data_IF_622164522083
#
_entry.id   IF_622164522083
#
_cell.length_a   1.000
_cell.length_b   1.000
_cell.length_c   1.000
_cell.angle_alpha   90.00
_cell.angle_beta   90.00
_cell.angle_gamma   90.00
#
_symmetry.space_group_name_H-M   'P 1'
#
loop_
_entity.id
_entity.type
_entity.pdbx_description
1 polymer ?
#
# COMPACT_ATOMS: atom_id res chain seq x y z
N UNK A 1 16.52 38.98 -37.30
CA UNK A 1 15.33 38.37 -37.13
C UNK A 1 14.95 37.05 -38.36
N UNK A 2 15.77 35.76 -37.89
CA UNK A 2 14.77 34.67 -37.56
C UNK A 2 14.57 33.84 -36.46
N UNK A 3 13.91 32.95 -36.55
CA UNK A 3 13.14 31.99 -35.78
C UNK A 3 13.96 31.12 -35.16
N UNK A 4 14.25 30.49 -33.59
CA UNK A 4 14.30 29.14 -33.51
C UNK A 4 15.02 29.11 -31.91
N UNK A 5 13.84 28.98 -30.93
CA UNK A 5 14.56 28.98 -28.98
C UNK A 5 12.76 27.98 -29.03
N UNK A 6 12.24 27.11 -29.90
CA UNK A 6 11.19 25.99 -29.37
C UNK A 6 11.50 25.18 -29.89
N UNK A 7 12.40 23.92 -29.67
CA UNK A 7 12.47 22.62 -29.71
C UNK A 7 13.79 22.88 -29.53
N UNK A 8 13.94 22.25 -28.24
CA UNK A 8 15.25 21.46 -27.40
C UNK A 8 15.11 21.08 -26.61
N UNK A 9 13.67 20.10 -25.39
CA UNK A 9 14.10 19.93 -24.23
C UNK A 9 12.23 18.64 -24.00
N UNK A 10 12.41 17.73 -25.08
CA UNK A 10 11.61 16.47 -24.86
C UNK A 10 12.50 14.71 -25.00
N UNK A 11 14.20 15.53 -24.78
CA UNK A 11 14.90 14.09 -25.09
C UNK A 11 15.66 13.89 -23.76
N UNK A 12 15.28 14.09 -22.63
CA UNK A 12 15.89 13.88 -21.58
C UNK A 12 15.09 12.35 -20.77
N UNK A 13 14.84 11.11 -21.99
CA UNK A 13 14.93 9.80 -21.47
C UNK A 13 15.69 9.30 -21.47
N UNK A 14 16.24 9.29 -20.20
CA UNK A 14 17.46 8.92 -19.57
C UNK A 14 17.75 7.21 -20.61
N UNK A 15 18.57 6.98 -21.22
CA UNK A 15 18.75 5.66 -21.98
C UNK A 15 19.75 4.83 -21.04
N UNK A 16 19.46 4.57 -19.96
CA UNK A 16 20.61 3.66 -19.40
C UNK A 16 20.55 2.59 -20.19
N UNK A 17 22.00 2.35 -20.84
CA UNK A 17 22.31 1.71 -21.62
C UNK A 17 22.27 -0.09 -20.71
N UNK A 18 21.66 -1.02 -21.81
CA UNK A 18 21.70 -2.02 -20.46
C UNK A 18 23.44 -2.89 -20.04
N UNK A 19 23.44 -2.63 -19.12
CA UNK A 19 24.82 -3.21 -18.21
C UNK A 19 25.12 -4.97 -19.10
N UNK A 20 25.95 -4.87 -19.85
CA UNK A 20 26.46 -6.22 -20.42
C UNK A 20 27.74 -6.40 -19.75
N UNK A 21 27.62 -7.53 -18.50
CA UNK A 21 28.68 -8.68 -18.38
C UNK A 21 28.63 -9.19 -19.54
N UNK A 22 30.56 -9.23 -20.00
CA UNK A 22 31.16 -10.07 -20.69
C UNK A 22 31.60 -11.50 -19.80
N UNK A 23 30.87 -12.31 -20.33
CA UNK A 23 31.83 -13.63 -20.08
C UNK A 23 33.01 -13.66 -21.04
N UNK A 24 33.89 -14.79 -20.37
CA UNK A 24 35.50 -14.50 -21.22
C UNK A 24 34.97 -15.23 -22.51
N UNK A 25 33.92 -15.96 -23.32
CA UNK A 25 34.34 -16.39 -24.22
C UNK A 25 33.25 -15.75 -25.31
N UNK A 26 33.41 -14.04 -25.31
CA UNK A 26 33.07 -13.16 -26.52
C UNK A 26 31.81 -13.48 -26.69
N UNK A 27 30.84 -14.33 -26.44
CA UNK A 27 29.13 -14.14 -26.49
C UNK A 27 28.60 -13.23 -25.37
N UNK A 28 28.06 -11.95 -26.48
CA UNK A 28 27.32 -11.42 -25.80
C UNK A 28 26.04 -12.22 -24.77
N UNK A 29 26.10 -12.62 -23.54
CA UNK A 29 25.29 -12.58 -23.07
C UNK A 29 24.33 -11.33 -22.94
N UNK A 30 23.31 -11.22 -23.81
CA UNK A 30 22.02 -10.25 -23.31
C UNK A 30 21.65 -10.38 -21.88
N UNK A 31 22.23 -9.66 -20.90
CA UNK A 31 21.82 -9.95 -19.76
C UNK A 31 20.06 -9.82 -19.61
N UNK A 32 19.55 -11.24 -19.42
CA UNK A 32 18.32 -11.67 -19.63
C UNK A 32 17.53 -10.05 -18.37
N UNK A 33 16.46 -9.68 -19.34
CA UNK A 33 15.54 -8.40 -18.54
C UNK A 33 15.17 -8.78 -17.60
N UNK A 34 14.56 -9.69 -17.21
CA UNK A 34 14.38 -10.45 -15.76
C UNK A 34 15.18 -9.99 -14.75
N UNK A 35 16.18 -10.62 -15.09
CA UNK A 35 17.53 -10.68 -13.96
C UNK A 35 17.72 -9.13 -13.62
N UNK A 36 17.98 -8.11 -14.54
CA UNK A 36 18.09 -6.59 -13.95
C UNK A 36 16.66 -6.19 -13.07
N UNK A 37 15.45 -6.67 -13.40
CA UNK A 37 13.89 -6.04 -12.84
C UNK A 37 14.81 -6.91 -11.53
N UNK A 38 14.86 -8.42 -10.99
CA UNK A 38 15.32 -8.97 -10.21
C UNK A 38 16.42 -7.94 -9.03
N UNK A 39 16.85 -7.43 -9.75
CA UNK A 39 17.60 -6.76 -8.49
C UNK A 39 16.61 -5.49 -8.39
N UNK A 40 16.49 -4.49 -9.14
CA UNK A 40 15.59 -3.61 -8.62
C UNK A 40 14.49 -4.16 -7.65
N UNK A 41 13.82 -4.91 -8.21
CA UNK A 41 12.71 -5.18 -7.35
C UNK A 41 13.27 -5.67 -5.87
N UNK A 42 14.54 -6.28 -5.85
CA UNK A 42 15.09 -6.78 -4.34
C UNK A 42 14.93 -5.42 -3.31
N UNK A 43 15.75 -4.41 -4.34
CA UNK A 43 16.09 -3.28 -3.73
C UNK A 43 14.65 -2.31 -3.20
N UNK A 44 13.68 -2.42 -3.98
CA UNK A 44 12.40 -1.65 -3.64
C UNK A 44 11.92 -2.40 -2.44
N UNK A 45 12.14 -3.94 -2.64
CA UNK A 45 11.62 -4.83 -0.81
C UNK A 45 12.32 -4.28 0.03
N UNK A 46 13.49 -4.07 0.08
CA UNK A 46 14.56 -3.96 1.06
C UNK A 46 14.03 -2.33 1.56
N UNK A 47 13.87 -1.49 0.78
CA UNK A 47 13.35 0.08 1.13
C UNK A 47 12.32 0.05 1.97
N UNK A 48 11.31 -1.13 1.19
CA UNK A 48 9.87 -1.24 1.72
C UNK A 48 9.96 -1.84 2.90
N UNK A 49 10.68 -2.81 3.74
CA UNK A 49 10.73 -3.42 4.79
C UNK A 49 11.50 -2.56 5.66
N UNK A 50 12.72 -1.44 5.10
CA UNK A 50 13.23 -0.84 5.98
C UNK A 50 12.23 0.38 6.53
N UNK A 51 11.63 1.05 5.65
CA UNK A 51 10.32 1.96 5.56
C UNK A 51 9.32 1.41 6.55
N UNK A 52 9.06 0.28 6.16
CA UNK A 52 7.70 -0.44 7.19
C UNK A 52 8.18 -0.71 9.01
N UNK A 53 9.31 -1.05 8.68
CA UNK A 53 9.92 -1.52 9.90
C UNK A 53 10.07 -0.09 11.01
N UNK A 54 10.46 0.94 10.50
CA UNK A 54 10.43 2.32 11.16
C UNK A 54 9.11 2.82 11.47
N UNK A 55 8.19 2.28 10.41
CA UNK A 55 6.83 3.23 10.80
C UNK A 55 5.99 1.90 11.25
N UNK A 56 6.35 0.47 11.70
CA UNK A 56 5.78 -0.19 12.40
C UNK A 56 4.65 0.44 13.72
N UNK A 57 5.41 1.26 14.75
CA UNK A 57 4.76 1.68 16.15
C UNK A 57 3.99 3.11 15.32
N UNK A 58 4.50 3.66 14.28
CA UNK A 58 3.30 5.15 14.02
C UNK A 58 2.26 4.49 13.19
N UNK A 59 2.15 3.07 12.64
CA UNK A 59 1.19 2.50 12.05
C UNK A 59 0.32 1.91 13.35
N UNK A 60 1.14 1.36 14.09
CA UNK A 60 -0.16 0.84 14.93
C UNK A 60 -0.94 2.28 15.85
N UNK A 61 0.09 3.38 16.73
CA UNK A 61 -0.64 4.17 16.87
C UNK A 61 -1.97 5.08 15.66
N UNK A 62 -1.38 4.82 14.99
CA UNK A 62 -2.46 5.21 14.06
C UNK A 62 -3.52 4.55 13.99
N UNK A 63 -3.74 3.07 13.93
CA UNK A 63 -4.64 1.95 13.76
C UNK A 63 -5.97 2.39 15.16
N UNK A 64 -4.66 2.21 16.53
CA UNK A 64 -5.31 2.14 17.87
C UNK A 64 -5.77 3.49 18.37
N UNK A 65 -5.22 5.04 18.00
CA UNK A 65 -5.95 6.07 17.76
C UNK A 65 -7.27 6.09 16.49
N UNK A 66 -7.19 5.98 16.01
CA UNK A 66 -8.71 5.94 14.68
C UNK A 66 -9.66 5.02 15.49
N UNK A 67 -9.03 3.70 15.77
CA UNK A 67 -10.11 2.67 17.06
C UNK A 67 -10.66 3.30 18.17
N UNK A 68 -9.75 4.25 19.29
CA UNK A 68 -10.01 4.66 20.16
C UNK A 68 -10.63 5.84 19.95
N UNK A 69 -10.30 7.11 19.47
CA UNK A 69 -10.88 7.88 19.03
C UNK A 69 -12.02 8.02 17.76
N UNK A 70 -11.78 7.53 16.97
CA UNK A 70 -13.23 7.36 16.07
C UNK A 70 -14.44 6.41 16.91
N UNK A 71 -14.64 5.75 17.93
CA UNK A 71 -15.23 5.10 18.56
C UNK A 71 -15.84 5.67 19.57
N UNK A 72 -14.86 6.85 20.34
CA UNK A 72 -15.41 7.72 21.66
C UNK A 72 -15.72 8.86 20.60
N UNK A 73 -15.21 9.38 19.73
CA UNK A 73 -15.50 10.81 19.19
C UNK A 73 -17.13 10.20 18.21
N UNK A 74 -16.90 9.12 17.78
CA UNK A 74 -18.44 9.00 16.80
C UNK A 74 -19.68 8.69 18.23
N UNK A 75 -19.54 7.99 18.71
CA UNK A 75 -20.23 7.97 19.99
C UNK A 75 -20.94 9.30 20.44
N UNK A 76 -20.28 10.11 21.05
CA UNK A 76 -20.17 11.39 21.61
C UNK A 76 -20.91 12.36 20.71
N UNK A 77 -20.56 12.29 19.18
CA UNK A 77 -20.64 13.07 18.31
C UNK A 77 -21.90 13.05 17.79
N UNK A 78 -22.33 11.23 17.62
CA UNK A 78 -23.41 11.39 16.93
C UNK A 78 -24.70 11.53 18.05
N UNK A 79 -24.71 11.37 19.22
CA UNK A 79 -25.54 11.26 20.55
C UNK A 79 -25.57 13.06 20.79
N UNK A 80 -24.37 14.01 20.77
CA UNK A 80 -24.95 15.27 20.78
C UNK A 80 -25.43 15.98 19.03
N UNK A 81 -25.18 14.92 17.87
CA UNK A 81 -25.65 15.44 17.19
C UNK A 81 -27.40 15.30 16.82
N UNK A 82 -27.52 14.22 17.84
CA UNK A 82 -29.12 13.99 18.24
C UNK A 82 -29.53 14.47 18.67
N UNK A 83 -29.17 15.26 20.04
CA UNK A 83 -29.38 16.58 20.84
C UNK A 83 -29.88 16.96 20.11
N UNK A 84 -28.25 17.62 19.52
CA UNK A 84 -28.91 19.10 18.25
C UNK A 84 -29.96 19.16 17.69
N UNK A 85 -29.85 18.20 16.69
CA UNK A 85 -31.40 17.63 16.07
C UNK A 85 -32.61 17.86 16.41
N UNK A 86 -32.73 17.16 17.67
CA UNK A 86 -34.01 17.53 18.85
C UNK A 86 -34.01 18.86 19.27
N UNK A 87 -33.20 19.60 19.59
CA UNK A 87 -33.63 20.97 20.28
C UNK A 87 -32.94 21.81 19.12
N UNK A 88 -32.72 21.96 18.17
CA UNK A 88 -32.56 22.85 16.82
C UNK A 88 -31.00 23.62 17.09
N UNK A 89 -30.27 23.55 17.63
CA UNK A 89 -28.98 24.01 18.40
C UNK A 89 -27.08 23.16 17.85
N UNK A 90 -26.81 23.35 16.77
CA UNK A 90 -25.76 23.00 16.54
C UNK A 90 -24.42 23.76 17.58
N UNK A 91 -23.82 23.11 18.41
CA UNK A 91 -22.54 23.90 18.95
C UNK A 91 -21.23 23.80 18.10
N UNK A 92 -20.31 24.55 17.99
CA UNK A 92 -19.68 24.76 16.91
C UNK A 92 -18.11 23.60 17.81
N UNK A 93 -18.41 23.39 18.96
CA UNK A 93 -17.08 22.17 19.62
C UNK A 93 -17.61 21.19 18.83
N UNK A 94 -18.88 20.36 18.48
CA UNK A 94 -19.22 19.31 18.02
C UNK A 94 -18.59 19.06 16.64
N UNK A 95 -18.79 20.41 16.07
CA UNK A 95 -18.34 20.00 14.67
C UNK A 95 -16.45 19.77 14.15
N UNK A 96 -15.87 20.42 15.72
CA UNK A 96 -14.31 20.33 15.46
C UNK A 96 -14.11 18.89 15.47
N UNK A 97 -14.59 18.13 16.88
CA UNK A 97 -14.58 16.25 17.12
C UNK A 97 -14.89 15.83 16.27
N UNK A 98 -16.14 16.12 14.93
CA UNK A 98 -16.59 15.08 14.27
C UNK A 98 -15.56 15.73 12.94
N UNK A 99 -15.02 16.67 12.52
CA UNK A 99 -13.87 16.92 11.47
C UNK A 99 -12.66 15.92 12.01
N UNK A 100 -12.36 16.20 13.37
CA UNK A 100 -11.05 15.23 13.91
C UNK A 100 -10.81 13.73 13.41
N UNK A 101 -12.16 13.46 14.22
CA UNK A 101 -12.91 11.86 13.96
C UNK A 101 -12.66 10.89 12.51
N UNK A 102 -13.30 12.23 11.23
CA UNK A 102 -13.11 12.07 9.61
C UNK A 102 -11.74 11.99 9.08
N UNK A 103 -10.80 13.31 9.87
CA UNK A 103 -10.03 13.24 9.75
C UNK A 103 -8.64 11.96 9.89
N UNK A 104 -8.82 11.45 11.21
CA UNK A 104 -8.43 9.85 11.59
C UNK A 104 -8.89 9.08 10.82
N UNK A 105 -10.22 8.45 10.25
CA UNK A 105 -10.81 7.49 9.53
C UNK A 105 -10.28 7.83 7.63
N UNK A 106 -10.21 8.75 7.25
CA UNK A 106 -9.57 9.12 6.24
C UNK A 106 -7.96 8.78 5.99
N UNK A 107 -7.41 8.79 7.15
CA UNK A 107 -6.00 8.98 7.17
C UNK A 107 -5.86 7.27 7.08
N UNK A 108 -6.63 6.74 7.98
CA UNK A 108 -6.63 4.89 8.20
C UNK A 108 -6.87 4.29 6.67
N UNK A 109 -8.13 4.87 5.94
CA UNK A 109 -8.78 4.56 4.50
C UNK A 109 -7.72 4.80 3.43
N UNK A 110 -7.10 5.47 3.80
CA UNK A 110 -5.55 6.16 2.93
C UNK A 110 -4.47 4.79 3.07
N UNK A 111 -4.15 4.71 4.31
CA UNK A 111 -3.13 3.91 4.47
C UNK A 111 -3.56 2.16 3.79
N UNK A 112 -4.97 2.09 4.23
CA UNK A 112 -5.34 0.84 3.81
C UNK A 112 -5.28 0.43 2.47
N UNK A 113 -5.94 1.22 1.79
CA UNK A 113 -5.48 1.40 0.06
C UNK A 113 -3.94 1.44 -0.27
N UNK A 114 -2.99 2.25 0.37
CA UNK A 114 -1.62 2.18 0.09
C UNK A 114 -0.90 0.65 0.11
N UNK A 115 -1.49 -0.06 1.06
CA UNK A 115 -0.95 -1.34 1.39
C UNK A 115 -1.54 -2.34 0.24
N UNK A 116 -3.12 -1.81 0.19
CA UNK A 116 -3.76 -3.27 -1.04
C UNK A 116 -2.85 -2.91 -2.28
N UNK A 117 -2.77 -1.69 -2.32
CA UNK A 117 -2.50 -1.41 -3.66
C UNK A 117 -1.38 -2.17 -4.09
N UNK A 118 0.20 -1.89 -2.60
CA UNK A 118 1.42 -2.62 -3.12
C UNK A 118 1.05 -3.85 -3.15
N UNK A 119 0.24 -4.68 -3.26
CA UNK A 119 0.12 -5.93 -3.01
C UNK A 119 -0.58 -6.58 -4.41
N UNK A 120 -1.44 -5.49 -4.42
CA UNK A 120 -2.12 -5.66 -6.25
C UNK A 120 -0.77 -5.67 -7.03
N UNK A 121 -0.02 -4.74 -6.83
CA UNK A 121 1.23 -4.22 -7.84
C UNK A 121 2.40 -5.63 -7.56
N UNK A 122 1.94 -5.94 -6.60
CA UNK A 122 3.36 -7.43 -6.79
C UNK A 122 2.69 -8.42 -7.26
N UNK A 123 0.65 -8.97 -7.05
CA UNK A 123 0.45 -9.87 -7.87
C UNK A 123 0.27 -9.68 -9.77
N UNK A 124 0.38 -8.46 -9.95
CA UNK A 124 0.72 -8.00 -11.10
C UNK A 124 2.43 -8.63 -12.01
N UNK A 125 3.67 -8.02 -10.83
CA UNK A 125 4.61 -7.86 -11.01
C UNK A 125 4.55 -9.79 -11.27
N UNK A 126 4.19 -10.93 -10.56
CA UNK A 126 4.30 -12.33 -10.65
C UNK A 126 3.15 -12.81 -11.74
N UNK A 127 2.38 -11.86 -11.83
CA UNK A 127 1.04 -12.61 -13.64
C UNK A 127 2.30 -12.45 -14.57
N UNK A 128 3.10 -11.27 -14.99
CA UNK A 128 3.64 -10.81 -15.82
C UNK A 128 5.18 -11.65 -16.14
N UNK A 129 5.75 -12.61 -14.79
CA UNK A 129 6.30 -12.91 -15.06
C UNK A 129 6.02 -14.03 -15.06
N UNK A 130 5.00 -14.87 -14.61
CA UNK A 130 4.15 -16.37 -15.40
C UNK A 130 4.21 -16.17 -16.84
N UNK A 131 3.70 -15.11 -17.26
CA UNK A 131 3.43 -14.93 -18.79
C UNK A 131 4.72 -15.49 -19.36
N UNK A 132 5.96 -14.43 -18.97
CA UNK A 132 6.72 -14.50 -19.42
C UNK A 132 7.51 -16.23 -19.69
N UNK A 133 6.84 -16.60 -18.19
CA UNK A 133 7.89 -18.06 -17.89
C UNK A 133 7.16 -19.04 -19.56
N UNK A 134 6.49 -18.87 -19.73
CA UNK A 134 5.53 -19.55 -20.91
C UNK A 134 6.46 -19.47 -22.30
N UNK A 135 7.22 -18.50 -22.61
CA UNK A 135 8.29 -18.39 -23.79
C UNK A 135 9.16 -19.66 -23.86
N UNK A 136 9.58 -20.22 -22.86
CA UNK A 136 11.17 -21.40 -21.95
C UNK A 136 9.98 -22.66 -22.19
N UNK A 137 11.37 -23.49 -22.90
CA UNK A 137 11.19 -25.05 -23.12
C UNK A 137 10.76 -25.35 -21.29
N UNK A 138 10.34 -26.85 -21.02
CA UNK A 138 10.03 -26.89 -19.96
C UNK A 138 11.14 -27.47 -18.70
N UNK A 139 12.45 -27.61 -19.98
CA UNK A 139 13.55 -28.21 -18.82
C UNK A 139 14.43 -27.05 -18.61
N UNK A 140 13.95 -25.50 -19.50
CA UNK A 140 15.09 -24.41 -19.23
C UNK A 140 15.51 -24.13 -18.06
N UNK A 141 16.73 -23.83 -17.92
CA UNK A 141 17.49 -23.56 -16.62
C UNK A 141 16.95 -21.64 -16.25
N UNK A 142 16.31 -21.01 -17.32
CA UNK A 142 15.78 -20.22 -16.89
C UNK A 142 14.58 -19.85 -16.46
N UNK A 143 13.58 -21.15 -17.04
CA UNK A 143 12.55 -20.94 -16.33
C UNK A 143 12.78 -21.37 -15.20
N UNK A 144 13.39 -22.21 -14.98
CA UNK A 144 13.68 -22.39 -12.81
C UNK A 144 14.38 -21.23 -12.56
N UNK A 145 14.87 -20.60 -12.50
CA UNK A 145 15.40 -19.55 -12.57
C UNK A 145 14.16 -18.04 -12.03
N UNK A 146 13.49 -17.89 -13.03
CA UNK A 146 12.08 -17.11 -12.99
C UNK A 146 11.48 -17.63 -12.02
N UNK A 147 10.64 -19.01 -12.06
CA UNK A 147 9.55 -19.46 -11.29
C UNK A 147 10.21 -19.49 -9.72
N UNK A 148 11.91 -19.46 -9.53
CA UNK A 148 12.04 -19.40 -8.17
C UNK A 148 11.94 -17.76 -8.03
N UNK A 149 12.12 -16.53 -8.65
CA UNK A 149 11.90 -15.70 -8.41
C UNK A 149 10.81 -15.28 -8.16
N UNK A 150 9.53 -15.74 -8.66
CA UNK A 150 8.11 -15.52 -8.86
C UNK A 150 7.81 -16.09 -7.23
N UNK A 151 7.94 -17.56 -6.91
CA UNK A 151 7.69 -17.72 -5.56
C UNK A 151 8.74 -17.06 -4.14
N UNK A 152 9.86 -16.10 -4.64
CA UNK A 152 10.36 -15.40 -3.22
C UNK A 152 9.36 -14.14 -3.28
N UNK A 153 8.81 -13.73 -5.05
CA UNK A 153 7.88 -12.33 -4.80
C UNK A 153 6.56 -13.14 -4.05
N UNK A 154 6.00 -13.96 -4.30
CA UNK A 154 4.75 -14.51 -3.27
C UNK A 154 5.52 -14.29 -1.78
N UNK A 155 6.19 -15.36 -1.60
CA UNK A 155 6.36 -15.42 0.25
C UNK A 155 6.92 -14.09 0.52
N UNK A 156 7.41 -13.27 -0.34
CA UNK A 156 7.18 -11.91 0.38
C UNK A 156 6.35 -10.80 0.56
N UNK A 157 4.85 -10.94 -0.07
CA UNK A 157 3.90 -9.85 -0.22
C UNK A 157 3.06 -10.40 1.31
N UNK A 158 3.26 -11.39 1.43
CA UNK A 158 2.79 -12.38 3.05
C UNK A 158 3.23 -11.15 4.41
N UNK A 159 4.11 -10.61 4.13
CA UNK A 159 4.96 -9.65 5.37
C UNK A 159 4.89 -8.46 5.53
N UNK A 160 3.64 -7.81 4.98
CA UNK A 160 3.33 -6.70 5.45
C UNK A 160 2.19 -5.98 6.82
N UNK A 161 3.05 -6.95 7.76
CA UNK A 161 1.91 -7.11 9.21
C UNK A 161 2.88 -6.03 9.96
N UNK A 162 1.60 -5.54 10.70
CA UNK A 162 2.03 -4.74 11.76
C UNK A 162 2.55 -5.20 13.05
N UNK A 163 3.88 -4.59 13.24
CA UNK A 163 4.52 -5.90 14.57
C UNK A 163 3.94 -7.47 14.56
N UNK A 164 3.81 -7.98 13.03
CA UNK A 164 3.44 -9.31 13.50
C UNK A 164 2.03 -9.46 13.74
N UNK A 165 1.07 -8.35 14.25
CA UNK A 165 -0.48 -8.94 14.61
C UNK A 165 -1.21 -8.35 14.02
N UNK A 166 -1.60 -7.77 13.07
CA UNK A 166 -2.49 -7.55 11.83
C UNK A 166 -1.52 -7.05 10.25
N UNK A 167 -2.45 -7.42 9.38
CA UNK A 167 -2.32 -6.95 7.93
C UNK A 167 -3.13 -5.80 8.16
N UNK A 168 -2.58 -4.85 7.41
CA UNK A 168 -3.00 -3.69 6.81
C UNK A 168 -3.59 -3.61 5.54
N UNK A 169 -5.20 -4.29 5.11
CA UNK A 169 -5.35 -4.08 3.81
C UNK A 169 -7.17 -3.96 4.06
N UNK A 170 -7.96 -3.86 2.77
CA UNK A 170 -9.19 -3.67 2.96
C UNK A 170 -10.17 -4.51 4.06
N UNK A 171 -9.44 -5.94 3.78
CA UNK A 171 -10.59 -6.94 5.01
C UNK A 171 -10.63 -6.51 6.02
N UNK A 172 -8.96 -5.57 6.54
CA UNK A 172 -8.80 -5.13 8.29
C UNK A 172 -10.12 -3.86 8.48
N UNK A 173 -9.53 -3.23 7.65
CA UNK A 173 -10.62 -1.87 7.20
C UNK A 173 -11.75 -2.14 7.56
N UNK A 174 -12.71 -2.93 6.71
CA UNK A 174 -14.02 -3.37 6.92
C UNK A 174 -14.50 -3.97 8.32
N UNK A 175 -13.14 -4.50 8.88
CA UNK A 175 -13.76 -5.12 10.28
C UNK A 175 -13.57 -4.00 11.30
N UNK A 176 -12.54 -3.22 11.00
CA UNK A 176 -12.53 -1.75 12.17
C UNK A 176 -13.68 -0.96 12.09
N UNK A 177 -14.00 -0.75 10.65
CA UNK A 177 -15.53 0.08 10.47
C UNK A 177 -16.42 -0.58 10.87
N UNK A 178 -16.93 -1.90 10.82
CA UNK A 178 -18.02 -2.66 11.42
C UNK A 178 -17.64 -2.85 13.04
N UNK A 179 -16.74 -2.94 13.46
CA UNK A 179 -16.71 -2.59 14.96
C UNK A 179 -16.95 -1.62 15.19
N UNK A 180 -16.46 -0.19 14.97
CA UNK A 180 -16.72 0.89 15.19
C UNK A 180 -18.45 1.47 15.08
N UNK A 181 -18.63 0.87 14.01
CA UNK A 181 -20.51 1.33 13.66
C UNK A 181 -21.59 0.18 14.85
N UNK A 182 -20.88 -0.92 15.06
CA UNK A 182 -21.50 -2.00 15.68
C UNK A 182 -21.42 -1.28 17.44
N UNK A 183 -19.87 -1.20 17.72
CA UNK A 183 -19.97 -0.15 19.56
C UNK A 183 -21.22 1.07 19.14
N UNK A 184 -20.92 1.85 18.16
CA UNK A 184 -21.91 2.90 18.21
C UNK A 184 -23.52 2.37 18.35
N UNK A 185 -23.79 1.98 17.78
CA UNK A 185 -25.39 1.39 17.81
C UNK A 185 -25.55 0.81 19.39
N UNK A 186 -24.80 0.01 19.78
CA UNK A 186 -25.40 -0.56 20.76
C UNK A 186 -24.60 0.49 21.84
N UNK A 187 -23.33 1.24 22.14
CA UNK A 187 -23.74 2.24 23.06
C UNK A 187 -25.23 3.29 22.81
N UNK A 188 -25.82 3.41 21.70
CA UNK A 188 -27.13 4.16 21.47
C UNK A 188 -28.58 3.47 22.33
N UNK A 189 -28.53 2.11 22.22
CA UNK A 189 -29.07 1.12 23.14
C UNK A 189 -29.44 0.85 24.53
N UNK A 190 -27.85 1.17 24.65
CA UNK A 190 -27.54 0.67 26.25
C UNK A 190 -27.82 2.35 27.16
N UNK A 191 -28.56 3.11 26.65
CA UNK A 191 -28.73 4.61 27.33
C UNK A 191 -30.01 4.51 26.96
N UNK A 192 -30.49 4.25 26.67
CA UNK A 192 -32.12 3.94 26.89
C UNK A 192 -32.76 3.13 27.80
#
# INVERSE_FOLDING_TARGET
MPPSALRMHRDAATQTEPVTCRRADGVKLYAAPWRALRQRHQILLDVCRMAHAVAQWKLLLIVMTTISYGTIQLTASTRGALIAVNQGEISIRDFGSVLNAVCHVSLFLVLCCVYTSVDHENEKVCAVLLDYTTNFSVHSEEKLEVDMFIDQINRSSSKCTVLWLFKIDMTFMTQVLAAMVSYCVVMMEMED
#
